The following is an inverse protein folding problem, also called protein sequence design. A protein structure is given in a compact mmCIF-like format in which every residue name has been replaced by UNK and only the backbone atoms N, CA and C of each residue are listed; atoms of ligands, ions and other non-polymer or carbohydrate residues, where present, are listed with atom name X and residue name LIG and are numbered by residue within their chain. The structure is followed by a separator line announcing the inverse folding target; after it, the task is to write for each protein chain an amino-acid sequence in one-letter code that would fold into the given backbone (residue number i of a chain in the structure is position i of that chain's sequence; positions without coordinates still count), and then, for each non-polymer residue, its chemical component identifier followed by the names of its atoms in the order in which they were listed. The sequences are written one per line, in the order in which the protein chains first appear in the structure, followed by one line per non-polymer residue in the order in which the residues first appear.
data_IF_729892300189
#
_entry.id   IF_729892300189
#
_cell.length_a   1.000
_cell.length_b   1.000
_cell.length_c   1.000
_cell.angle_alpha   90.00
_cell.angle_beta   90.00
_cell.angle_gamma   90.00
#
_symmetry.space_group_name_H-M   'P 1'
#
loop_
_entity.id
_entity.type
_entity.pdbx_description
1 polymer ?
#
# COMPACT_ATOMS: atom_id res chain seq x y z
N UNK A 1 17.55 -24.30 -43.01
CA UNK A 1 16.20 -24.44 -43.14
C UNK A 1 15.34 -24.27 -42.13
N UNK A 2 14.40 -22.38 -42.00
CA UNK A 2 13.56 -22.22 -40.88
C UNK A 2 12.49 -23.12 -41.19
N UNK A 3 12.66 -23.66 -39.49
CA UNK A 3 10.87 -24.62 -39.34
C UNK A 3 9.88 -23.81 -39.92
N UNK A 4 8.68 -24.09 -40.74
CA UNK A 4 7.60 -23.99 -41.03
C UNK A 4 6.50 -23.84 -40.30
N UNK A 5 6.20 -22.52 -39.62
CA UNK A 5 4.70 -22.80 -38.86
C UNK A 5 3.12 -22.90 -39.51
N UNK A 6 2.59 -23.99 -38.80
CA UNK A 6 1.39 -24.35 -39.33
C UNK A 6 0.64 -24.10 -38.47
N UNK A 7 -0.52 -23.80 -39.41
CA UNK A 7 -2.26 -23.18 -38.15
C UNK A 7 -2.65 -24.48 -37.65
N UNK A 8 -3.12 -24.47 -36.90
CA UNK A 8 -3.67 -25.38 -35.57
C UNK A 8 -5.36 -25.17 -35.73
N UNK A 9 -5.51 -23.87 -35.67
CA UNK A 9 -6.63 -23.30 -35.13
C UNK A 9 -7.18 -21.62 -35.32
N UNK A 10 -7.97 -21.46 -35.88
CA UNK A 10 -8.12 -19.49 -35.89
C UNK A 10 -9.55 -19.55 -35.06
N UNK A 11 -9.03 -18.12 -34.53
CA UNK A 11 -10.07 -17.94 -33.46
C UNK A 11 -10.72 -16.47 -33.99
N UNK A 12 -9.99 -15.42 -34.87
CA UNK A 12 -11.08 -14.57 -35.82
C UNK A 12 -9.83 -13.70 -36.70
N UNK A 13 -10.45 -12.65 -37.07
CA UNK A 13 -9.31 -12.47 -38.55
C UNK A 13 -7.94 -12.51 -38.00
N UNK A 14 -7.43 -11.90 -36.71
CA UNK A 14 -6.58 -11.18 -36.21
C UNK A 14 -5.16 -12.18 -35.11
N UNK A 15 -6.35 -13.45 -35.26
CA UNK A 15 -5.30 -13.75 -34.46
C UNK A 15 -5.67 -16.12 -34.01
N UNK A 16 -4.51 -16.67 -34.38
CA UNK A 16 -4.48 -17.99 -35.10
C UNK A 16 -3.65 -18.95 -34.25
N UNK A 17 -3.50 -20.03 -33.34
CA UNK A 17 -2.87 -21.55 -32.75
C UNK A 17 -1.83 -21.85 -34.19
N UNK A 18 -0.92 -21.52 -34.06
CA UNK A 18 0.07 -22.49 -34.90
C UNK A 18 1.09 -23.19 -34.12
N UNK A 19 1.60 -24.20 -34.88
CA UNK A 19 2.34 -25.30 -34.18
C UNK A 19 3.99 -24.57 -34.63
N UNK A 20 4.69 -24.42 -34.16
CA UNK A 20 6.35 -23.53 -33.87
C UNK A 20 7.13 -24.93 -33.90
N UNK A 21 8.26 -25.09 -34.52
CA UNK A 21 9.03 -25.67 -33.92
C UNK A 21 9.37 -26.05 -32.34
N UNK A 22 9.16 -25.72 -31.68
CA UNK A 22 9.27 -25.65 -30.47
C UNK A 22 7.97 -25.69 -29.06
N UNK A 23 6.96 -26.06 -30.15
CA UNK A 23 5.60 -25.84 -29.79
C UNK A 23 4.18 -25.22 -30.10
N UNK A 24 2.92 -25.09 -29.42
CA UNK A 24 2.05 -24.64 -30.14
C UNK A 24 2.42 -22.94 -29.54
N UNK A 25 2.10 -22.37 -30.38
CA UNK A 25 1.97 -20.70 -30.47
C UNK A 25 1.29 -20.01 -30.73
N UNK A 26 0.70 -18.84 -29.97
CA UNK A 26 -0.11 -18.20 -30.58
C UNK A 26 0.04 -16.92 -30.96
N UNK A 27 -0.30 -16.41 -32.51
CA UNK A 27 0.02 -15.40 -33.67
C UNK A 27 -1.10 -14.60 -33.72
N UNK A 28 -0.68 -13.48 -33.75
CA UNK A 28 -1.65 -12.16 -33.65
C UNK A 28 -1.00 -10.99 -35.59
N UNK A 29 -2.02 -10.66 -36.12
CA UNK A 29 -1.55 -9.99 -36.85
C UNK A 29 -2.32 -9.58 -38.04
N UNK A 30 -2.06 -8.09 -38.15
CA UNK A 30 -3.73 -7.71 -39.05
C UNK A 30 -4.28 -8.43 -40.39
N UNK A 31 -5.03 -8.93 -39.92
CA UNK A 31 -5.74 -9.96 -41.30
C UNK A 31 -5.50 -11.35 -41.57
N UNK A 32 -4.29 -11.91 -40.19
CA UNK A 32 -3.61 -13.06 -40.39
C UNK A 32 -4.61 -14.61 -40.46
N UNK A 33 -5.86 -14.71 -39.81
CA UNK A 33 -6.72 -15.43 -39.52
C UNK A 33 -7.65 -15.17 -40.21
N UNK A 34 -7.92 -13.73 -41.31
CA UNK A 34 -8.55 -13.69 -42.55
C UNK A 34 -8.06 -14.85 -43.59
N UNK A 35 -9.18 -15.81 -44.36
CA UNK A 35 -9.13 -16.55 -45.09
C UNK A 35 -8.46 -17.90 -44.78
N UNK A 36 -7.60 -18.04 -43.86
CA UNK A 36 -6.93 -18.81 -43.88
C UNK A 36 -7.52 -19.82 -42.89
N UNK A 37 -7.03 -21.08 -43.06
CA UNK A 37 -7.31 -22.61 -42.43
C UNK A 37 -6.45 -23.29 -41.82
N UNK A 38 -7.31 -24.36 -40.63
CA UNK A 38 -6.18 -25.13 -40.04
C UNK A 38 -5.39 -26.42 -41.41
N UNK A 39 -4.29 -26.10 -40.92
CA UNK A 39 -3.06 -26.96 -41.88
C UNK A 39 -1.95 -25.84 -42.67
N UNK A 40 -2.98 -24.59 -43.03
CA UNK A 40 -2.16 -23.93 -43.86
C UNK A 40 -0.96 -23.18 -43.33
N UNK A 41 -0.11 -23.04 -43.91
CA UNK A 41 1.60 -22.39 -43.60
C UNK A 41 1.36 -20.93 -43.28
N UNK A 42 1.76 -20.55 -42.25
CA UNK A 42 1.60 -19.18 -41.83
C UNK A 42 2.92 -18.38 -42.71
N UNK A 43 2.29 -17.06 -43.11
CA UNK A 43 3.45 -16.07 -43.57
C UNK A 43 4.13 -15.45 -42.35
N UNK A 44 5.45 -15.54 -42.27
CA UNK A 44 6.04 -14.92 -41.39
C UNK A 44 6.35 -13.72 -41.48
N UNK A 45 5.81 -12.65 -42.48
CA UNK A 45 5.83 -11.63 -42.59
C UNK A 45 4.43 -10.55 -42.00
N UNK A 46 3.46 -11.56 -42.20
CA UNK A 46 2.19 -11.38 -41.49
C UNK A 46 1.95 -10.96 -39.83
N UNK A 47 2.90 -11.70 -39.10
CA UNK A 47 2.94 -11.66 -37.84
C UNK A 47 3.39 -10.65 -37.70
N UNK A 48 2.62 -9.92 -36.51
CA UNK A 48 2.98 -8.57 -35.81
C UNK A 48 3.70 -9.08 -34.00
N UNK A 49 3.02 -10.10 -33.27
CA UNK A 49 3.39 -10.52 -32.02
C UNK A 49 3.59 -12.17 -32.21
N UNK A 50 3.97 -13.01 -31.79
CA UNK A 50 4.21 -14.82 -31.34
C UNK A 50 4.31 -14.36 -29.46
N UNK A 51 3.27 -15.02 -29.05
CA UNK A 51 2.48 -15.58 -28.11
C UNK A 51 2.87 -17.18 -27.37
N UNK A 52 3.45 -17.14 -26.52
CA UNK A 52 4.43 -18.86 -26.63
C UNK A 52 3.49 -19.52 -24.79
N UNK A 53 2.88 -20.17 -25.19
CA UNK A 53 2.08 -20.68 -23.56
C UNK A 53 2.92 -21.13 -22.56
N UNK A 54 3.25 -20.19 -21.93
CA UNK A 54 4.15 -20.65 -20.50
C UNK A 54 2.94 -21.55 -19.34
N UNK A 55 4.10 -22.33 -18.48
CA UNK A 55 3.46 -22.64 -17.77
C UNK A 55 2.23 -23.58 -17.47
N UNK A 56 2.62 -24.76 -18.42
CA UNK A 56 1.10 -25.66 -18.85
C UNK A 56 -0.29 -24.59 -18.63
N UNK A 57 -0.42 -23.36 -19.37
CA UNK A 57 -1.71 -22.99 -19.18
C UNK A 57 -2.11 -23.43 -20.51
N UNK A 58 -3.72 -23.97 -21.08
CA UNK A 58 -4.07 -24.18 -22.33
C UNK A 58 -3.94 -23.02 -22.94
N UNK A 59 -2.87 -23.48 -24.63
CA UNK A 59 -3.13 -22.78 -25.58
C UNK A 59 -4.17 -22.24 -26.11
N UNK A 60 -5.53 -23.25 -26.36
CA UNK A 60 -7.18 -22.90 -26.77
C UNK A 60 -7.39 -21.55 -25.87
N UNK A 61 -7.35 -21.64 -24.66
CA UNK A 61 -7.93 -20.90 -23.67
C UNK A 61 -7.03 -19.25 -23.46
N UNK A 62 -5.71 -19.72 -23.57
CA UNK A 62 -4.82 -18.41 -24.24
C UNK A 62 -5.36 -17.35 -25.36
N UNK A 63 -5.44 -17.88 -26.25
CA UNK A 63 -6.16 -17.89 -27.75
C UNK A 63 -7.30 -17.28 -27.82
N UNK A 64 -8.43 -17.58 -26.86
CA UNK A 64 -9.88 -17.27 -26.75
C UNK A 64 -9.75 -16.07 -26.48
N UNK A 65 -8.65 -15.83 -25.24
CA UNK A 65 -8.40 -14.47 -24.30
C UNK A 65 -7.80 -13.63 -25.15
N UNK A 66 -7.17 -13.73 -25.99
CA UNK A 66 -6.35 -12.60 -26.58
C UNK A 66 -7.09 -12.36 -27.79
N UNK A 67 -7.90 -13.40 -29.04
CA UNK A 67 -8.92 -12.53 -29.28
C UNK A 67 -9.97 -11.99 -28.88
N UNK A 68 -10.06 -11.68 -27.50
CA UNK A 68 -11.01 -11.00 -26.97
C UNK A 68 -10.60 -9.27 -27.16
N UNK A 69 -9.56 -9.52 -27.48
CA UNK A 69 -8.68 -7.69 -27.35
C UNK A 69 -9.13 -7.26 -28.38
N UNK A 70 -9.76 -6.07 -28.37
CA UNK A 70 -9.71 -5.15 -29.54
C UNK A 70 -8.08 -5.00 -30.53
N UNK A 71 -7.96 -5.79 -31.16
CA UNK A 71 -6.46 -5.64 -31.72
C UNK A 71 -6.03 -4.67 -32.15
N UNK A 72 -6.62 -3.16 -32.14
CA UNK A 72 -5.96 -2.11 -32.43
C UNK A 72 -5.08 -1.17 -31.22
N UNK A 73 -5.70 -2.38 -30.02
CA UNK A 73 -4.80 -1.40 -29.26
C UNK A 73 -3.70 -2.57 -28.88
N UNK A 74 -3.68 -3.19 -28.64
CA UNK A 74 -2.94 -4.79 -28.82
C UNK A 74 -1.48 -4.65 -29.63
N UNK A 75 -1.73 -3.87 -31.17
CA UNK A 75 -0.89 -3.44 -31.95
C UNK A 75 -0.17 -2.50 -31.57
N UNK A 76 -0.61 -1.07 -31.13
CA UNK A 76 -0.81 0.39 -30.61
C UNK A 76 0.21 -0.30 -29.15
N UNK A 77 -0.11 -1.05 -27.99
CA UNK A 77 0.77 -1.46 -27.11
C UNK A 77 1.66 -1.98 -27.84
N UNK A 78 1.77 -3.23 -28.67
CA UNK A 78 3.10 -3.57 -28.83
C UNK A 78 4.35 -2.79 -29.49
N UNK A 79 3.43 -1.71 -30.22
CA UNK A 79 4.56 -0.86 -30.99
C UNK A 79 4.97 0.03 -30.16
N UNK A 80 4.72 0.62 -29.16
CA UNK A 80 4.85 1.57 -27.97
C UNK A 80 5.78 0.96 -27.01
N UNK A 81 5.16 -0.54 -26.82
CA UNK A 81 6.61 -1.02 -25.78
C UNK A 81 7.75 -1.51 -26.37
N UNK A 82 7.86 -1.50 -27.73
CA UNK A 82 8.88 -1.67 -28.26
C UNK A 82 10.06 -0.22 -28.43
N UNK A 83 9.25 0.71 -28.70
CA UNK A 83 10.00 1.93 -28.72
C UNK A 83 10.87 2.41 -27.23
N UNK A 84 9.63 2.60 -26.41
CA UNK A 84 9.97 2.41 -25.20
C UNK A 84 11.16 1.25 -24.69
N UNK A 85 11.49 0.30 -24.46
CA UNK A 85 12.38 -0.59 -24.62
C UNK A 85 11.97 -1.57 -23.35
N UNK A 86 10.41 -1.70 -23.30
CA UNK A 86 9.86 -3.37 -22.83
C UNK A 86 10.67 -4.57 -23.24
N UNK A 87 10.96 -5.45 -22.19
CA UNK A 87 11.43 -6.17 -22.77
C UNK A 87 11.11 -7.75 -23.89
N UNK A 88 11.28 -8.22 -23.86
CA UNK A 88 10.72 -9.19 -24.93
C UNK A 88 9.53 -10.32 -24.22
N UNK A 89 10.08 -10.86 -22.74
CA UNK A 89 9.12 -11.22 -21.86
C UNK A 89 8.05 -10.44 -21.94
N UNK A 90 7.84 -9.59 -21.57
CA UNK A 90 7.13 -8.64 -21.26
C UNK A 90 6.07 -8.41 -22.41
N UNK A 91 6.25 -7.93 -23.33
CA UNK A 91 5.83 -8.08 -24.58
C UNK A 91 5.12 -9.52 -25.30
N UNK A 92 5.76 -10.40 -24.97
CA UNK A 92 5.03 -12.07 -25.13
C UNK A 92 4.66 -12.25 -24.14
N UNK A 93 4.04 -11.52 -23.12
CA UNK A 93 3.44 -12.00 -22.36
C UNK A 93 2.00 -12.37 -22.34
N UNK A 94 1.40 -12.55 -22.45
CA UNK A 94 -0.52 -12.67 -22.81
C UNK A 94 -1.39 -11.93 -21.55
N UNK A 95 -0.96 -12.20 -20.59
CA UNK A 95 -1.76 -11.67 -19.14
C UNK A 95 -1.34 -10.35 -18.91
N UNK A 96 -0.22 -9.78 -19.27
CA UNK A 96 0.23 -8.54 -19.35
C UNK A 96 -0.22 -7.62 -20.57
N UNK A 97 -0.41 -7.93 -21.37
CA UNK A 97 -0.97 -7.60 -22.60
C UNK A 97 -2.59 -7.05 -22.51
N UNK A 98 -2.98 -8.12 -22.04
CA UNK A 98 -4.35 -8.47 -21.78
C UNK A 98 -4.56 -7.35 -21.03
N UNK A 99 -4.32 -7.46 -19.69
CA UNK A 99 -4.34 -6.43 -18.52
C UNK A 99 -4.17 -4.36 -18.99
N UNK A 100 -2.78 -4.64 -19.87
CA UNK A 100 -2.83 -3.12 -20.59
C UNK A 100 -3.72 -2.76 -21.71
N UNK A 101 -4.17 -3.59 -22.14
CA UNK A 101 -4.75 -3.65 -23.33
C UNK A 101 -6.25 -3.31 -23.20
N UNK A 102 -6.81 -3.74 -21.89
CA UNK A 102 -7.94 -3.69 -21.49
C UNK A 102 -8.37 -1.92 -20.56
N UNK A 103 -7.07 -2.30 -19.80
CA UNK A 103 -7.05 -0.75 -19.45
C UNK A 103 -7.10 0.50 -20.53
N UNK A 104 -6.45 0.40 -21.06
CA UNK A 104 -6.23 1.62 -22.15
C UNK A 104 -7.97 1.59 -22.85
N UNK A 105 -8.67 0.39 -23.22
CA UNK A 105 -9.62 0.36 -24.17
C UNK A 105 -10.51 0.89 -23.17
N UNK A 106 -10.55 0.51 -21.58
CA UNK A 106 -11.70 1.08 -20.93
C UNK A 106 -11.01 2.73 -20.12
N UNK A 107 -9.48 3.13 -20.47
CA UNK A 107 -9.80 4.52 -20.52
C UNK A 107 -10.28 5.52 -21.20
N UNK A 108 -9.92 5.08 -23.15
CA UNK A 108 -10.74 5.38 -23.71
C UNK A 108 -11.80 5.86 -23.67
N UNK A 109 -12.95 4.68 -23.32
CA UNK A 109 -13.97 4.65 -23.43
C UNK A 109 -14.53 5.98 -21.91
N UNK A 110 -13.75 5.62 -20.61
CA UNK A 110 -13.93 6.45 -19.75
C UNK A 110 -14.31 8.29 -20.18
N UNK A 111 -13.16 8.71 -20.98
CA UNK A 111 -12.51 9.67 -21.63
C UNK A 111 -13.72 10.09 -22.37
N UNK A 112 -14.10 9.12 -23.27
CA UNK A 112 -15.76 9.82 -24.34
C UNK A 112 -16.67 9.95 -23.19
N UNK A 113 -16.56 8.91 -21.84
CA UNK A 113 -17.77 9.13 -21.63
C UNK A 113 -18.38 10.16 -20.69
N UNK A 114 -16.77 11.28 -20.37
CA UNK A 114 -16.51 12.37 -19.71
C UNK A 114 -16.56 11.94 -17.69
N UNK A 115 -15.69 11.08 -17.89
CA UNK A 115 -15.53 10.49 -16.70
C UNK A 115 -14.25 10.41 -16.27
N UNK A 116 -14.00 11.35 -15.08
CA UNK A 116 -12.57 11.54 -14.59
C UNK A 116 -12.16 10.12 -13.60
N UNK A 117 -10.99 10.17 -13.51
CA UNK A 117 -10.74 9.72 -12.30
C UNK A 117 -9.56 9.88 -11.83
N UNK A 118 -9.45 10.04 -10.55
CA UNK A 118 -8.28 10.74 -9.62
C UNK A 118 -7.69 9.10 -9.16
N UNK A 119 -6.31 9.10 -9.16
CA UNK A 119 -5.37 7.71 -8.50
C UNK A 119 -4.90 8.43 -7.18
N UNK A 120 -5.39 7.51 -6.31
CA UNK A 120 -5.38 7.89 -4.59
C UNK A 120 -3.78 8.03 -4.49
N UNK A 121 -3.26 6.82 -5.71
CA UNK A 121 -1.72 6.46 -4.94
C UNK A 121 -0.50 7.15 -5.52
N UNK A 122 -0.74 8.67 -6.11
CA UNK A 122 0.40 8.76 -6.52
C UNK A 122 1.10 9.05 -6.35
N UNK A 123 1.75 9.58 -4.66
CA UNK A 123 2.75 9.68 -4.30
C UNK A 123 3.19 8.44 -4.13
N UNK A 124 2.60 7.29 -3.92
CA UNK A 124 3.27 5.88 -3.82
C UNK A 124 3.81 5.31 -4.39
N UNK A 125 3.16 5.53 -5.90
CA UNK A 125 3.47 4.78 -7.19
C UNK A 125 4.70 5.34 -7.12
N UNK A 126 4.87 7.05 -7.81
CA UNK A 126 6.02 7.14 -8.26
C UNK A 126 7.27 7.37 -7.18
N UNK A 127 7.14 7.23 -6.02
CA UNK A 127 8.27 6.71 -5.22
C UNK A 127 8.69 5.47 -5.15
N UNK A 128 7.75 4.75 -5.48
CA UNK A 128 8.12 2.90 -4.91
C UNK A 128 8.85 2.73 -6.22
N UNK A 129 7.98 2.72 -7.39
CA UNK A 129 8.44 1.95 -8.72
C UNK A 129 8.84 3.37 -9.48
N UNK A 130 9.68 4.17 -9.24
CA UNK A 130 10.06 5.16 -10.28
C UNK A 130 10.62 5.10 -11.81
N UNK A 131 11.15 3.58 -11.51
CA UNK A 131 11.67 3.21 -13.02
C UNK A 131 10.41 2.90 -13.93
N UNK A 132 9.65 1.53 -13.12
CA UNK A 132 8.17 1.59 -14.66
C UNK A 132 7.64 2.74 -14.49
N UNK A 133 7.56 3.86 -13.41
CA UNK A 133 6.42 5.00 -13.63
C UNK A 133 7.74 5.60 -14.86
N UNK A 134 8.54 5.82 -14.91
CA UNK A 134 9.28 6.78 -15.80
C UNK A 134 9.06 5.96 -17.65
N UNK A 135 9.38 4.04 -17.34
CA UNK A 135 8.32 3.84 -18.54
C UNK A 135 6.87 3.83 -18.99
N UNK A 136 6.48 3.45 -18.03
CA UNK A 136 4.59 3.89 -18.15
C UNK A 136 4.19 5.54 -18.82
N UNK A 137 4.87 6.46 -18.30
CA UNK A 137 5.13 7.91 -19.11
C UNK A 137 5.36 7.62 -20.23
N UNK A 138 6.40 6.73 -20.48
CA UNK A 138 6.46 6.94 -21.64
C UNK A 138 6.00 6.27 -23.01
N UNK A 139 5.25 5.17 -22.49
CA UNK A 139 4.22 4.34 -22.93
C UNK A 139 2.92 5.17 -23.53
N UNK A 140 2.49 6.00 -22.67
CA UNK A 140 1.27 6.92 -22.57
C UNK A 140 2.11 7.82 -23.34
N UNK A 141 2.64 8.87 -23.43
CA UNK A 141 2.85 9.26 -24.40
C UNK A 141 3.39 8.77 -26.11
N UNK A 142 3.66 7.74 -26.54
CA UNK A 142 3.33 6.97 -27.66
C UNK A 142 1.90 6.64 -28.09
N UNK A 143 1.41 6.28 -27.00
CA UNK A 143 0.10 6.08 -27.28
C UNK A 143 -0.85 7.07 -27.56
N UNK A 144 -0.62 8.38 -26.91
CA UNK A 144 -1.57 9.21 -27.18
C UNK A 144 -1.08 10.04 -28.47
N UNK A 145 0.04 9.62 -28.58
CA UNK A 145 0.55 10.94 -30.30
C UNK A 145 -0.43 9.48 -31.18
N UNK A 146 -0.57 8.15 -31.18
CA UNK A 146 -1.17 7.20 -31.84
C UNK A 146 -2.34 7.48 -31.86
N UNK A 147 -2.93 7.67 -30.64
CA UNK A 147 -4.19 8.36 -31.14
C UNK A 147 -4.52 9.44 -31.47
N UNK A 148 -3.69 10.83 -31.30
CA UNK A 148 -4.05 11.82 -31.84
C UNK A 148 -3.92 11.95 -33.20
N UNK A 149 -2.65 11.10 -33.96
CA UNK A 149 -2.81 11.02 -35.60
C UNK A 149 -3.42 10.16 -35.75
N UNK A 150 -4.87 9.62 -35.32
CA UNK A 150 -6.09 8.93 -35.60
C UNK A 150 -7.44 10.08 -35.06
N UNK A 151 -6.82 10.88 -34.82
CA UNK A 151 -8.40 11.83 -34.23
C UNK A 151 -8.79 11.75 -33.21
N UNK A 152 -8.55 11.25 -32.41
CA UNK A 152 -8.77 10.55 -30.74
C UNK A 152 -8.10 11.59 -30.13
N UNK A 153 -8.86 11.67 -28.94
CA UNK A 153 -8.31 12.75 -27.67
C UNK A 153 -7.01 12.13 -27.18
N UNK A 154 -6.20 12.60 -26.31
CA UNK A 154 -5.34 12.03 -25.28
C UNK A 154 -5.85 11.26 -24.02
N UNK A 155 -5.66 10.62 -23.55
CA UNK A 155 -5.34 9.83 -22.32
C UNK A 155 -5.24 11.07 -21.55
N UNK A 156 -5.50 11.02 -19.86
CA UNK A 156 -5.07 11.77 -19.09
C UNK A 156 -3.63 11.48 -18.57
N UNK A 157 -2.54 12.50 -18.79
CA UNK A 157 -1.61 11.74 -17.62
C UNK A 157 -1.56 11.14 -16.37
N UNK A 158 -2.62 10.99 -15.66
CA UNK A 158 -2.87 10.54 -14.73
C UNK A 158 -3.25 8.82 -14.81
N UNK A 159 -3.49 8.40 -16.19
CA UNK A 159 -2.97 7.24 -16.34
C UNK A 159 -1.69 6.50 -16.12
N UNK A 160 -0.87 6.80 -16.50
CA UNK A 160 0.79 6.38 -16.03
C UNK A 160 0.39 5.69 -14.63
N UNK A 161 -0.21 5.82 -14.23
CA UNK A 161 -0.30 5.69 -12.44
C UNK A 161 -0.94 4.05 -12.72
N UNK A 162 -1.75 3.71 -13.20
CA UNK A 162 -2.37 2.55 -13.65
C UNK A 162 -1.65 1.74 -14.67
N UNK A 163 -0.97 2.31 -16.06
CA UNK A 163 0.17 1.50 -16.40
C UNK A 163 1.13 1.27 -15.50
N UNK A 164 1.95 2.05 -14.89
CA UNK A 164 3.06 1.91 -13.77
C UNK A 164 2.43 0.44 -12.76
N UNK A 165 1.15 0.41 -12.04
CA UNK A 165 0.69 -0.65 -11.53
C UNK A 165 0.63 -2.13 -12.54
N UNK A 166 0.34 -1.72 -13.38
CA UNK A 166 0.82 -3.37 -14.67
C UNK A 166 1.65 -3.83 -14.96
N UNK A 167 2.83 -2.39 -15.22
CA UNK A 167 3.86 -3.28 -15.20
C UNK A 167 4.19 -3.64 -14.17
N UNK A 168 4.76 -3.17 -12.99
CA UNK A 168 5.08 -4.13 -11.62
C UNK A 168 4.67 -5.59 -11.75
N UNK A 169 2.91 -5.19 -12.23
CA UNK A 169 2.24 -6.72 -12.11
C UNK A 169 2.84 -7.69 -13.21
N UNK A 170 3.45 -7.12 -14.59
CA UNK A 170 4.32 -7.80 -15.15
C UNK A 170 5.68 -8.21 -14.66
N UNK A 171 6.19 -7.89 -13.90
CA UNK A 171 7.56 -7.94 -13.20
C UNK A 171 7.33 -8.85 -12.82
N UNK A 172 6.56 -8.97 -11.46
CA UNK A 172 6.57 -10.41 -10.80
C UNK A 172 6.06 -11.48 -11.69
N UNK A 173 5.68 -11.48 -12.33
CA UNK A 173 5.38 -12.62 -13.35
C UNK A 173 6.43 -13.02 -13.95
N UNK A 174 7.40 -12.19 -14.91
CA UNK A 174 9.22 -12.43 -15.52
C UNK A 174 10.22 -12.98 -14.76
N UNK A 175 10.11 -12.53 -13.08
CA UNK A 175 11.09 -12.49 -12.62
C UNK A 175 11.64 -11.67 -12.41
N UNK A 176 11.67 -10.78 -13.32
CA UNK A 176 12.74 -8.92 -13.23
C UNK A 176 12.49 -8.61 -11.98
N UNK A 177 11.77 -8.52 -11.03
CA UNK A 177 11.70 -8.18 -9.79
C UNK A 177 12.39 -8.35 -9.14
N UNK A 178 13.68 -8.89 -9.10
CA UNK A 178 14.93 -9.34 -8.30
C UNK A 178 14.48 -8.37 -7.00
N UNK A 179 14.45 -7.07 -6.79
CA UNK A 179 14.72 -6.09 -6.05
C UNK A 179 13.53 -6.02 -5.00
N UNK A 180 11.83 -6.00 -5.96
CA UNK A 180 10.98 -6.27 -5.47
C UNK A 180 10.67 -7.39 -4.52
N UNK A 181 11.08 -8.50 -4.71
CA UNK A 181 10.88 -9.96 -4.27
C UNK A 181 11.66 -9.43 -2.70
N UNK A 182 13.33 -9.25 -3.20
CA UNK A 182 14.20 -9.07 -2.13
C UNK A 182 13.30 -8.14 -1.12
N UNK A 183 12.71 -7.45 -1.85
CA UNK A 183 11.97 -6.09 -0.20
C UNK A 183 11.11 -6.36 0.34
N UNK A 184 9.71 -7.54 -0.22
CA UNK A 184 8.97 -8.48 0.50
C UNK A 184 9.64 -9.58 1.10
N UNK A 185 9.89 -10.30 1.02
CA UNK A 185 11.18 -10.71 1.62
C UNK A 185 11.59 -10.48 2.89
N UNK A 186 12.32 -9.37 2.86
CA UNK A 186 13.18 -8.88 3.71
C UNK A 186 12.63 -7.93 4.70
N UNK A 187 10.74 -7.00 3.85
CA UNK A 187 10.38 -6.89 4.85
C UNK A 187 10.20 -7.63 6.09
N UNK A 188 9.03 -8.92 5.51
CA UNK A 188 8.73 -10.13 6.43
C UNK A 188 9.84 -10.35 7.58
N UNK A 189 11.01 -10.23 7.09
CA UNK A 189 12.08 -10.98 8.18
C UNK A 189 12.12 -9.79 9.34
N UNK A 190 12.28 -8.19 8.47
CA UNK A 190 12.19 -7.22 9.63
C UNK A 190 10.73 -7.37 10.35
N UNK A 191 10.03 -7.21 10.23
CA UNK A 191 8.26 -7.53 10.84
C UNK A 191 9.15 -8.75 11.85
N UNK A 192 9.10 -9.60 11.72
CA UNK A 192 9.24 -11.29 12.57
C UNK A 192 10.48 -11.01 13.41
N UNK A 193 11.42 -10.08 12.82
CA UNK A 193 12.43 -9.49 14.54
C UNK A 193 12.08 -8.36 15.14
N UNK A 194 11.36 -7.71 14.80
CA UNK A 194 10.62 -7.06 15.63
C UNK A 194 9.42 -7.82 16.78
N UNK A 195 9.00 -8.64 16.09
CA UNK A 195 8.16 -9.30 16.74
C UNK A 195 8.76 -10.25 17.99
N UNK A 196 9.87 -10.65 17.76
CA UNK A 196 10.93 -11.58 18.65
C UNK A 196 11.52 -10.72 19.41
N UNK A 197 12.30 -9.69 18.95
CA UNK A 197 12.64 -8.44 20.27
C UNK A 197 11.85 -7.74 21.09
N UNK A 198 10.56 -7.84 20.89
CA UNK A 198 9.81 -7.02 21.68
C UNK A 198 8.64 -8.21 22.15
N UNK A 199 8.86 -9.30 21.93
CA UNK A 199 7.86 -10.62 21.91
C UNK A 199 6.10 -10.07 21.85
N UNK A 200 6.48 -9.05 21.18
CA UNK A 200 4.71 -8.84 20.41
C UNK A 200 4.85 -9.06 19.16
N UNK A 201 2.86 -9.89 18.85
CA UNK A 201 2.11 -9.72 17.15
C UNK A 201 1.93 -8.56 16.51
N UNK A 202 2.81 -8.06 15.59
CA UNK A 202 2.38 -7.97 14.74
C UNK A 202 1.25 -7.45 14.29
N UNK A 203 0.32 -7.04 14.02
CA UNK A 203 -1.15 -6.83 13.11
C UNK A 203 -1.05 -6.20 11.65
N UNK A 204 -0.10 -6.95 10.66
CA UNK A 204 -0.13 -5.99 9.35
C UNK A 204 -1.53 -5.47 8.41
N UNK A 205 -2.48 -5.45 9.19
CA UNK A 205 -3.92 -4.83 8.79
C UNK A 205 -4.22 -3.64 9.76
N UNK A 206 -3.23 -3.29 10.42
CA UNK A 206 -3.17 -2.04 11.74
C UNK A 206 -2.58 -0.80 11.31
N UNK A 207 -3.19 0.36 11.13
CA UNK A 207 -3.01 1.30 11.20
C UNK A 207 -1.03 1.93 11.35
N UNK A 208 -0.73 1.39 12.57
CA UNK A 208 0.66 1.73 13.15
C UNK A 208 1.24 0.86 12.54
N UNK A 209 1.35 -0.59 11.89
CA UNK A 209 2.07 -1.36 11.32
C UNK A 209 2.46 -1.27 9.90
N UNK A 210 0.58 -0.85 8.85
CA UNK A 210 1.10 -0.42 7.92
C UNK A 210 1.88 1.12 7.80
N UNK A 211 1.90 2.01 9.15
CA UNK A 211 2.79 3.03 8.99
C UNK A 211 4.39 2.83 8.91
N UNK A 212 4.73 1.79 9.79
CA UNK A 212 5.79 1.23 9.68
C UNK A 212 6.34 0.06 8.47
N UNK A 213 5.69 -0.31 7.87
CA UNK A 213 5.91 -0.78 6.76
C UNK A 213 5.95 -0.22 5.58
N UNK A 214 5.62 1.14 5.77
CA UNK A 214 5.27 2.55 4.55
C UNK A 214 6.96 3.41 4.73
N UNK A 215 7.08 3.49 6.04
CA UNK A 215 8.65 3.44 6.54
C UNK A 215 10.07 2.66 5.94
N UNK A 216 9.27 1.65 5.89
CA UNK A 216 10.70 0.75 5.73
C UNK A 216 10.21 0.89 3.68
N UNK A 217 9.67 0.92 3.42
CA UNK A 217 9.56 1.15 1.48
C UNK A 217 10.26 2.45 1.41
N UNK A 218 9.68 3.59 1.99
CA UNK A 218 10.83 4.40 1.81
C UNK A 218 11.76 4.15 1.76
N UNK A 219 12.30 3.60 3.33
CA UNK A 219 13.83 3.41 3.26
C UNK A 219 14.60 2.66 1.80
N UNK A 220 13.77 1.50 2.00
CA UNK A 220 14.54 0.76 0.55
C UNK A 220 14.77 1.33 -0.23
N UNK A 221 14.03 3.22 -1.23
CA UNK A 221 14.00 3.64 -2.01
C UNK A 221 15.23 4.56 -1.46
N UNK A 222 15.43 4.91 -0.75
CA UNK A 222 16.85 5.76 -0.08
C UNK A 222 17.92 5.32 -0.80
N UNK A 223 18.08 3.82 0.13
CA UNK A 223 18.84 2.98 0.00
C UNK A 223 19.69 2.97 -1.73
N UNK A 224 18.57 2.35 -2.16
CA UNK A 224 18.36 1.95 -3.45
C UNK A 224 19.17 3.46 -4.11
N UNK A 225 18.50 4.14 -4.35
CA UNK A 225 19.14 5.87 -5.03
C UNK A 225 20.15 6.31 -3.93
N UNK A 226 20.96 5.86 -3.12
CA UNK A 226 21.92 6.06 -1.77
C UNK A 226 21.58 7.25 -2.29
N UNK A 227 20.74 7.59 -1.22
CA UNK A 227 20.03 9.41 -0.80
C UNK A 227 19.43 8.91 0.51
N UNK A 228 20.36 8.45 1.27
CA UNK A 228 20.13 8.42 2.88
C UNK A 228 20.15 9.33 3.51
N UNK A 229 19.31 9.47 4.79
CA UNK A 229 19.67 10.81 5.39
C UNK A 229 20.98 10.30 6.28
N UNK A 230 21.22 11.82 5.73
CA UNK A 230 23.16 11.66 6.10
C UNK A 230 23.24 13.34 6.92
N UNK A 231 23.20 13.40 7.90
CA UNK A 231 22.86 14.74 8.73
C UNK A 231 24.41 14.44 10.03
N UNK A 232 25.58 14.44 9.45
CA UNK A 232 26.61 14.43 10.45
C UNK A 232 26.13 14.43 11.64
N UNK A 233 25.65 12.95 11.87
CA UNK A 233 25.56 12.81 13.66
C UNK A 233 24.89 13.96 14.06
N UNK A 234 23.22 13.82 14.21
CA UNK A 234 22.20 14.47 14.72
C UNK A 234 22.25 14.48 16.14
N UNK A 235 22.02 15.57 16.90
CA UNK A 235 21.39 15.72 18.14
C UNK A 235 19.86 15.07 18.50
N UNK A 236 19.38 14.63 17.44
CA UNK A 236 18.31 13.99 17.29
C UNK A 236 18.24 12.37 17.52
N UNK A 237 19.21 11.87 16.64
CA UNK A 237 19.65 10.49 17.27
C UNK A 237 20.19 10.15 18.37
N UNK A 238 21.04 10.81 19.08
CA UNK A 238 21.31 11.03 20.56
C UNK A 238 20.41 10.38 21.29
N UNK A 239 19.42 11.79 21.40
CA UNK A 239 17.80 11.75 22.02
C UNK A 239 17.39 10.49 21.78
N UNK A 240 16.79 9.82 20.42
CA UNK A 240 15.84 8.96 20.19
C UNK A 240 17.19 7.67 20.73
N UNK A 241 18.04 7.55 21.01
CA UNK A 241 18.98 6.46 21.03
C UNK A 241 18.88 6.37 23.46
N UNK A 242 18.88 7.32 23.66
CA UNK A 242 18.81 7.93 24.88
C UNK A 242 16.84 7.71 25.41
N UNK A 243 15.94 8.20 24.58
CA UNK A 243 15.02 7.55 25.12
C UNK A 243 13.91 6.32 24.76
N UNK A 244 14.45 5.74 23.55
CA UNK A 244 14.13 4.10 23.29
C UNK A 244 15.47 3.61 23.44
N UNK A 245 15.98 3.10 24.20
CA UNK A 245 17.26 1.86 23.96
C UNK A 245 17.07 0.69 23.43
N UNK A 246 15.95 0.12 23.36
CA UNK A 246 15.37 -1.42 23.29
C UNK A 246 15.01 -1.22 21.67
N UNK A 247 14.17 -0.26 20.95
CA UNK A 247 13.90 -0.16 20.15
C UNK A 247 15.27 0.44 19.18
N UNK A 248 16.39 1.09 19.78
CA UNK A 248 17.33 1.63 18.88
C UNK A 248 18.28 0.76 18.60
N UNK A 249 18.46 -1.01 19.89
CA UNK A 249 19.44 -1.89 19.43
C UNK A 249 18.40 -2.55 18.86
N UNK A 250 16.88 -2.83 18.65
CA UNK A 250 16.19 -3.40 17.88
C UNK A 250 16.63 -2.90 16.16
N UNK A 251 16.44 -1.86 16.10
CA UNK A 251 16.69 -0.52 14.48
C UNK A 251 18.48 -1.16 14.22
N UNK A 252 19.38 -1.27 15.26
CA UNK A 252 20.66 -2.00 14.93
C UNK A 252 20.70 -3.14 14.43
N UNK A 253 20.07 -4.03 14.71
CA UNK A 253 19.65 -5.70 14.23
C UNK A 253 19.49 -5.35 12.75
N UNK A 254 18.07 -4.55 12.79
CA UNK A 254 17.42 -4.46 11.58
C UNK A 254 18.55 -4.25 10.25
N UNK A 255 19.16 -3.06 10.87
CA UNK A 255 20.18 -2.58 9.68
C UNK A 255 21.21 -3.16 9.59
N UNK A 256 21.80 -4.24 10.49
CA UNK A 256 22.93 -5.10 10.08
C UNK A 256 22.06 -6.19 8.69
N UNK A 257 20.80 -6.85 9.00
CA UNK A 257 20.01 -7.21 8.47
C UNK A 257 20.04 -6.65 6.71
N UNK A 258 19.87 -5.58 6.56
CA UNK A 258 19.52 -4.79 5.60
C UNK A 258 20.99 -4.89 5.18
N UNK A 259 21.69 -4.34 5.51
CA UNK A 259 23.56 -4.68 5.31
C UNK A 259 23.41 -6.29 4.37
N UNK A 260 22.91 -7.17 4.99
CA UNK A 260 23.75 -8.47 4.51
C UNK A 260 22.15 -8.90 3.44
N UNK A 261 21.33 -8.23 3.39
CA UNK A 261 20.26 -8.81 2.46
C UNK A 261 20.45 -7.40 0.97
N UNK A 262 20.87 -6.36 1.24
CA UNK A 262 20.78 -5.05 0.07
C UNK A 262 22.43 -4.78 -0.35
N UNK A 263 23.22 -5.32 1.06
CA UNK A 263 24.56 -4.77 0.25
C UNK A 263 25.09 -3.25 0.69
N UNK A 264 23.97 -2.75 1.27
CA UNK A 264 24.19 -1.20 1.98
C UNK A 264 24.04 -0.99 3.44
N UNK A 265 25.29 -0.15 3.89
CA UNK A 265 25.49 0.08 5.54
C UNK A 265 24.26 1.10 5.62
N UNK A 266 23.15 1.39 6.59
CA UNK A 266 22.63 2.43 6.86
C UNK A 266 23.90 3.17 7.78
N UNK A 267 23.21 4.69 7.06
CA UNK A 267 23.53 5.80 8.27
C UNK A 267 22.92 5.69 9.37
N UNK A 268 23.97 6.37 10.34
CA UNK A 268 22.89 6.61 12.25
C UNK A 268 21.33 7.65 12.40
N UNK A 269 21.52 8.32 10.61
CA UNK A 269 20.48 9.13 11.06
C UNK A 269 19.06 7.59 10.80
N UNK A 270 19.46 7.22 9.68
CA UNK A 270 18.86 6.45 9.39
C UNK A 270 18.18 5.31 10.69
N UNK A 271 19.03 4.64 11.48
CA UNK A 271 18.97 3.86 12.29
C UNK A 271 18.22 4.22 13.02
N UNK A 272 18.44 5.95 13.85
CA UNK A 272 18.07 6.59 14.75
C UNK A 272 16.43 6.85 14.36
N UNK A 273 15.81 6.80 12.82
CA UNK A 273 15.07 7.20 12.37
C UNK A 273 14.03 5.71 12.65
N UNK A 274 14.42 4.33 12.07
CA UNK A 274 13.99 3.48 12.30
C UNK A 274 13.73 3.26 13.64
N UNK A 275 14.34 3.36 14.63
CA UNK A 275 14.32 3.02 15.61
C UNK A 275 13.23 3.64 16.59
N UNK A 276 12.85 5.36 16.04
CA UNK A 276 11.47 6.02 16.36
C UNK A 276 10.43 5.23 15.81
N UNK A 277 10.39 4.73 15.00
CA UNK A 277 9.17 4.41 14.05
C UNK A 277 8.86 2.68 14.57
N UNK A 278 10.00 1.65 14.98
CA UNK A 278 9.72 0.69 16.14
C UNK A 278 9.46 0.97 17.49
N UNK A 279 9.87 1.95 17.98
CA UNK A 279 9.22 2.30 19.77
C UNK A 279 7.60 2.77 18.99
N UNK A 280 7.60 3.69 18.44
CA UNK A 280 5.97 4.23 18.29
C UNK A 280 4.90 3.04 17.96
N UNK A 281 5.44 2.06 17.09
CA UNK A 281 4.90 0.75 16.89
C UNK A 281 4.22 -0.53 17.86
N UNK A 282 5.54 -0.37 18.77
CA UNK A 282 5.58 -1.49 19.99
C UNK A 282 4.91 -0.47 21.10
N UNK A 283 4.94 0.75 21.35
CA UNK A 283 3.69 1.25 22.33
C UNK A 283 2.27 0.95 22.21
N UNK A 284 2.22 1.63 20.49
CA UNK A 284 0.54 1.22 20.58
C UNK A 284 0.19 0.08 19.85
N UNK A 285 1.10 -1.13 19.82
CA UNK A 285 0.04 -2.25 19.96
C UNK A 285 0.07 -3.01 21.36
N UNK A 286 1.30 -2.52 22.45
CA UNK A 286 1.05 -3.21 23.53
C UNK A 286 -0.20 -2.41 24.94
N UNK A 287 -0.82 -0.62 24.06
CA UNK A 287 -1.54 -0.26 24.43
C UNK A 287 -2.78 -0.59 23.91
N UNK A 288 -3.13 -1.10 22.61
CA UNK A 288 -4.02 -1.80 22.05
C UNK A 288 -4.18 -3.38 22.74
N UNK A 289 -3.61 -4.42 22.75
CA UNK A 289 -3.50 -5.12 23.87
C UNK A 289 -3.70 -5.47 24.72
N UNK A 290 -3.46 -3.93 25.56
CA UNK A 290 -4.60 -4.50 27.37
C UNK A 290 -5.62 -3.36 26.89
N UNK A 291 -6.30 -2.82 26.52
CA UNK A 291 -7.78 -2.95 26.16
C UNK A 291 -8.50 -4.07 25.73
N UNK A 292 -7.77 -4.96 24.75
CA UNK A 292 -8.51 -6.32 24.19
C UNK A 292 -8.58 -7.19 25.22
N UNK A 293 -7.37 -7.28 26.32
CA UNK A 293 -7.66 -8.29 27.35
C UNK A 293 -8.03 -7.84 28.65
N UNK A 294 -8.39 -6.94 28.65
CA UNK A 294 -9.51 -6.14 29.93
C UNK A 294 -10.72 -6.43 29.69
N UNK A 295 -11.29 -6.53 28.56
CA UNK A 295 -12.77 -6.51 27.96
C UNK A 295 -13.51 -8.20 28.50
N UNK A 296 -13.12 -9.08 29.16
CA UNK A 296 -13.05 -10.41 29.38
C UNK A 296 -13.35 -10.81 31.56
N UNK A 297 -14.37 -10.69 31.95
CA UNK A 297 -14.62 -10.85 33.21
C UNK A 297 -14.49 -10.01 34.52
N UNK A 298 -14.57 -8.22 34.81
CA UNK A 298 -14.42 -7.42 35.77
C UNK A 298 -16.34 -7.14 35.69
N UNK A 299 -16.65 -6.66 36.90
CA UNK A 299 -18.05 -5.87 37.11
C UNK A 299 -17.16 -4.12 37.00
N UNK A 300 -17.96 -3.65 35.90
CA UNK A 300 -17.38 -2.29 35.63
C UNK A 300 -18.46 -1.45 36.22
N UNK A 301 -17.97 -0.95 37.71
CA UNK A 301 -18.22 0.15 38.11
C UNK A 301 -18.65 1.41 37.63
N UNK A 302 -19.52 2.51 37.64
CA UNK A 302 -20.00 3.67 37.03
C UNK A 302 -20.83 4.96 37.76
N UNK A 303 -20.24 6.04 37.11
CA UNK A 303 -20.91 7.35 37.75
C UNK A 303 -21.31 7.95 36.70
N UNK A 304 -22.37 8.91 37.10
CA UNK A 304 -22.58 10.08 36.05
C UNK A 304 -22.30 11.81 36.76
N UNK A 305 -21.84 12.45 35.80
CA UNK A 305 -21.68 13.76 36.21
C UNK A 305 -22.07 14.56 35.04
N UNK A 306 -22.50 15.85 35.60
CA UNK A 306 -22.89 16.98 34.91
C UNK A 306 -21.58 17.75 34.54
N UNK A 307 -21.33 18.36 33.37
CA UNK A 307 -20.26 19.20 33.11
C UNK A 307 -20.45 20.65 33.84
N UNK A 308 -19.91 21.31 34.72
CA UNK A 308 -20.22 22.21 35.62
C UNK A 308 -19.26 23.33 35.15
N UNK A 309 -18.04 23.14 34.08
CA UNK A 309 -17.47 24.09 33.60
C UNK A 309 -17.84 24.81 32.38
N UNK A 310 -17.70 26.03 32.46
CA UNK A 310 -19.01 26.86 31.71
C UNK A 310 -18.66 26.82 30.29
N UNK A 311 -17.43 26.41 29.87
CA UNK A 311 -16.71 26.68 28.79
C UNK A 311 -16.80 24.91 28.27
N UNK A 312 -16.81 24.16 29.05
CA UNK A 312 -17.24 22.46 28.77
C UNK A 312 -15.76 22.23 28.93
N UNK A 313 -15.47 21.05 28.64
CA UNK A 313 -14.35 20.17 28.69
C UNK A 313 -13.43 20.61 27.34
N UNK A 314 -12.99 21.89 27.45
CA UNK A 314 -11.77 21.94 26.38
C UNK A 314 -10.65 22.16 26.89
N UNK A 315 -9.35 22.50 26.25
CA UNK A 315 -8.19 22.73 26.66
C UNK A 315 -7.83 22.52 28.35
N UNK A 316 -8.46 23.61 29.17
CA UNK A 316 -8.04 24.09 30.97
C UNK A 316 -8.67 22.89 31.74
N UNK A 317 -9.89 22.85 31.88
CA UNK A 317 -10.81 22.25 32.25
C UNK A 317 -10.86 20.71 31.72
N UNK A 318 -10.06 20.07 31.12
CA UNK A 318 -9.57 18.64 30.02
C UNK A 318 -8.73 17.96 31.26
N UNK A 319 -7.24 19.35 31.01
CA UNK A 319 -6.00 19.07 31.92
C UNK A 319 -6.12 18.81 33.11
N UNK A 320 -7.40 19.60 33.81
CA UNK A 320 -7.62 19.49 35.21
C UNK A 320 -8.07 17.98 35.48
N UNK A 321 -8.85 18.10 34.77
CA UNK A 321 -9.98 16.50 35.08
C UNK A 321 -8.54 15.54 34.80
N UNK A 322 -7.86 15.49 33.43
CA UNK A 322 -6.84 14.06 33.20
C UNK A 322 -5.99 14.15 34.75
N UNK A 323 -5.45 15.39 34.95
CA UNK A 323 -4.06 15.44 36.16
C UNK A 323 -5.57 14.64 36.99
N UNK A 324 -6.47 15.27 37.76
CA UNK A 324 -7.15 14.17 39.07
C UNK A 324 -7.25 13.10 38.17
N UNK A 325 -7.33 11.89 36.96
CA UNK A 325 -7.41 10.74 37.01
C UNK A 325 -6.34 10.12 36.99
N UNK A 326 -5.04 10.74 36.43
CA UNK A 326 -4.27 10.37 36.61
C UNK A 326 -3.07 10.01 38.12
N UNK A 327 -3.73 11.02 38.90
CA UNK A 327 -3.48 11.21 40.68
C UNK A 327 -4.47 10.13 41.17
N UNK A 328 -5.74 9.29 40.77
CA UNK A 328 -6.06 8.53 41.18
C UNK A 328 -5.57 6.99 41.36
N UNK A 329 -4.63 6.62 40.13
CA UNK A 329 -3.66 5.92 39.89
C UNK A 329 -4.82 4.69 39.06
N UNK A 330 -6.00 4.85 39.01
CA UNK A 330 -7.28 4.13 38.13
C UNK A 330 -6.94 4.31 36.53
N UNK A 331 -7.21 3.06 35.91
CA UNK A 331 -8.00 3.67 34.62
C UNK A 331 -9.39 3.53 34.65
N UNK A 332 -9.79 5.08 34.02
CA UNK A 332 -10.80 5.21 34.02
C UNK A 332 -11.51 5.91 32.78
N UNK A 333 -12.54 5.46 32.18
CA UNK A 333 -12.70 5.72 30.99
C UNK A 333 -14.06 7.25 31.32
N UNK A 334 -13.99 8.21 30.18
CA UNK A 334 -15.07 9.07 30.30
C UNK A 334 -15.89 8.64 28.69
N UNK A 335 -17.11 8.97 28.71
CA UNK A 335 -18.28 8.70 27.50
C UNK A 335 -19.09 9.89 27.28
N UNK A 336 -19.74 10.40 27.05
CA UNK A 336 -20.69 11.53 26.61
C UNK A 336 -21.73 10.72 26.09
N UNK A 337 -23.41 10.68 26.19
CA UNK A 337 -24.23 10.19 26.56
C UNK A 337 -24.37 9.49 24.92
N UNK A 338 -24.64 8.45 24.25
CA UNK A 338 -24.86 7.96 23.42
C UNK A 338 -23.11 7.95 22.00
N UNK A 339 -22.19 8.47 22.87
CA UNK A 339 -21.49 8.47 22.58
C UNK A 339 -20.02 7.33 22.90
N UNK A 340 -18.81 6.79 21.72
CA UNK A 340 -17.95 5.92 22.15
C UNK A 340 -17.42 6.15 23.58
N UNK A 341 -16.42 5.28 24.42
CA UNK A 341 -16.01 5.66 25.71
C UNK A 341 -14.48 6.13 25.21
N UNK A 342 -13.80 7.03 25.89
CA UNK A 342 -12.53 7.05 25.82
C UNK A 342 -11.72 7.10 27.27
N UNK A 343 -10.25 6.96 26.89
CA UNK A 343 -9.22 7.16 27.91
C UNK A 343 -9.50 8.77 29.30
N UNK A 344 -9.61 8.65 29.84
CA UNK A 344 -9.73 9.96 31.01
C UNK A 344 -7.96 10.18 31.19
N UNK A 345 -7.42 9.96 30.89
CA UNK A 345 -6.31 10.47 31.55
C UNK A 345 -5.70 10.91 30.14
N UNK A 346 -6.27 11.00 28.70
CA UNK A 346 -5.75 11.61 27.31
C UNK A 346 -6.70 13.01 27.46
N UNK A 347 -6.02 14.07 27.84
CA UNK A 347 -6.33 15.26 27.32
C UNK A 347 -6.75 15.47 26.22
N UNK A 348 -6.02 14.87 24.74
CA UNK A 348 -6.86 14.82 23.45
C UNK A 348 -7.92 14.37 23.68
N UNK A 349 -8.11 13.19 24.05
CA UNK A 349 -9.42 12.37 23.85
C UNK A 349 -10.65 12.51 24.77
N UNK A 350 -10.44 13.40 25.44
CA UNK A 350 -11.25 14.02 26.18
C UNK A 350 -11.74 15.34 25.82
N UNK A 351 -10.88 16.22 25.20
CA UNK A 351 -11.35 16.98 24.71
C UNK A 351 -11.81 16.83 23.31
N UNK A 352 -11.81 15.56 22.25
CA UNK A 352 -12.12 15.74 21.36
C UNK A 352 -13.84 14.74 21.28
N UNK A 353 -14.27 14.75 22.60
CA UNK A 353 -15.36 14.09 23.34
C UNK A 353 -16.65 15.30 22.98
N UNK A 354 -15.89 16.59 23.12
CA UNK A 354 -17.00 17.59 22.66
C UNK A 354 -17.29 18.33 23.95
N UNK A 355 -17.71 17.16 25.41
CA UNK A 355 -18.72 17.83 26.45
C UNK A 355 -19.10 19.10 26.40
N UNK A 356 -19.86 19.59 26.47
CA UNK A 356 -20.54 21.16 27.05
C UNK A 356 -20.96 21.10 28.34
N UNK A 357 -21.01 22.88 28.93
CA UNK A 357 -21.56 23.03 29.98
C UNK A 357 -22.85 22.18 29.68
N UNK A 358 -23.09 21.45 30.77
CA UNK A 358 -24.67 21.17 31.19
C UNK A 358 -24.47 19.28 30.56
N UNK A 359 -23.47 19.38 29.78
CA UNK A 359 -24.15 17.53 29.16
C UNK A 359 -23.95 16.59 29.92
N UNK A 360 -24.18 15.61 30.28
CA UNK A 360 -24.41 14.30 31.05
C UNK A 360 -22.87 13.48 30.72
N UNK A 361 -22.05 13.24 31.40
CA UNK A 361 -20.97 12.20 31.16
C UNK A 361 -20.86 11.19 31.95
N UNK A 362 -20.67 9.82 31.59
CA UNK A 362 -20.24 8.83 32.14
C UNK A 362 -18.81 8.40 32.26
N UNK A 363 -18.53 8.59 33.76
CA UNK A 363 -17.37 7.39 34.16
C UNK A 363 -17.15 6.35 34.74
N UNK A 364 -16.25 5.69 33.86
CA UNK A 364 -16.56 3.67 34.31
C UNK A 364 -14.92 3.45 34.96
N UNK A 365 -15.02 2.50 35.72
CA UNK A 365 -14.06 1.72 35.58
C UNK A 365 -14.26 0.23 36.27
N UNK A 366 -13.36 -0.36 35.76
CA UNK A 366 -13.09 -1.88 36.33
C UNK A 366 -12.89 -2.38 37.32
N UNK A 367 -12.08 -1.23 38.62
CA UNK A 367 -11.66 -1.61 39.84
C UNK A 367 -13.15 -1.77 40.66
N UNK A 368 -13.44 -2.14 41.31
CA UNK A 368 -14.63 -1.74 42.42
C UNK A 368 -13.67 -0.69 43.47
N UNK A 369 -12.47 -0.81 43.57
CA UNK A 369 -12.00 -0.11 44.67
C UNK A 369 -11.72 1.44 44.71
N UNK A 370 -12.28 1.56 42.88
CA UNK A 370 -12.36 3.21 42.19
C UNK A 370 -13.28 3.83 43.14
N UNK A 371 -14.55 2.99 43.58
CA UNK A 371 -15.73 3.85 43.64
C UNK A 371 -15.83 5.26 44.72
N UNK A 372 -14.82 5.32 45.57
CA UNK A 372 -14.30 6.82 45.88
C UNK A 372 -13.46 7.57 45.18
N UNK A 373 -12.62 7.20 43.98
CA UNK A 373 -12.21 8.11 42.72
C UNK A 373 -13.09 8.51 41.86
N UNK A 374 -13.49 7.55 41.73
CA UNK A 374 -15.01 7.87 40.52
C UNK A 374 -16.21 9.37 41.42
N UNK A 375 -16.13 8.85 42.61
CA UNK A 375 -17.29 9.79 43.67
C UNK A 375 -16.17 11.07 43.67
N UNK A 376 -14.98 11.01 43.73
CA UNK A 376 -14.65 12.64 43.52
C UNK A 376 -14.28 12.94 41.87
N UNK A 377 -13.94 12.54 41.33
CA UNK A 377 -14.05 13.28 39.80
C UNK A 377 -15.46 13.40 39.45
N UNK A 378 -16.40 12.74 39.64
CA UNK A 378 -17.95 13.12 39.52
C UNK A 378 -18.11 14.81 40.33
N UNK A 379 -17.57 15.08 41.11
CA UNK A 379 -17.48 16.51 42.01
C UNK A 379 -16.50 17.22 41.45
N UNK A 380 -15.46 16.81 40.85
CA UNK A 380 -14.73 17.86 40.19
C UNK A 380 -15.23 18.22 38.84
N UNK A 381 -16.11 17.37 38.09
CA UNK A 381 -16.74 17.58 36.83
C UNK A 381 -17.55 18.88 37.26
N UNK A 382 -18.58 18.42 38.20
CA UNK A 382 -20.03 19.22 38.57
C UNK A 382 -19.50 20.86 38.76
N UNK A 383 -18.26 20.63 39.16
CA UNK A 383 -17.94 22.25 39.29
C UNK A 383 -17.36 23.10 38.22
N UNK A 384 -17.28 24.44 38.44
CA UNK A 384 -16.71 25.48 37.09
C UNK A 384 -15.27 25.54 37.78
N UNK A 385 -14.52 24.42 36.66
CA UNK A 385 -13.13 24.43 36.20
C UNK A 385 -12.45 25.60 35.86
N UNK A 386 -13.40 26.37 35.25
CA UNK A 386 -12.69 27.93 34.41
C UNK A 386 -12.68 29.02 35.47
N UNK A 387 -12.98 28.46 37.07
CA UNK A 387 -12.57 29.27 38.02
C UNK A 387 -11.45 29.24 38.96
N UNK A 388 -11.09 28.04 38.72
CA UNK A 388 -9.94 27.69 39.02
C UNK A 388 -8.39 27.80 38.66
#
# INVERSE_FOLDING_TARGET
MAADMKVLRVFNNNVVLAQSAHGEVILTGRGLGFHTRPGDTVDRASIAQTYVPTDGRDPDHLGALIAGLPFEYLELLTAAGMEVGLNEATLSSPTTMMALADHVHFAVQRLHSGLAIEYPLLAEVTTLYPDEYRIAVQLLAHLNDAFVSRGSQPLPEAEAIALTLHLVTAGFASGDLSFTYTMTGVLQQLISTVEASHGVTLDTTSVSVGRFITHLRYLFVRIRQREQLDADHTVIADAIAATHPEAFHTAQTLATILELRLGATLSGDEIAYLALHIGRMVEAVCVAHHHTTRRKDTTMITRTATIGSSVGLHARPAALFVQAVEDTGYEITIALDGEEAVDADSVLEVMTLGAGHGDVVTLACEDEAAAGALDELVALLERDLDQE
#
